data_IF_252764236818
#
_entry.id   IF_252764236818
#
_cell.length_a   1.000
_cell.length_b   1.000
_cell.length_c   1.000
_cell.angle_alpha   90.00
_cell.angle_beta   90.00
_cell.angle_gamma   90.00
#
_symmetry.space_group_name_H-M   'P 1'
#
loop_
_entity.id
_entity.type
_entity.pdbx_description
1 polymer ?
#
# COMPACT_ATOMS: atom_id res chain seq x y z
N UNK A 1 -10.54 6.96 -18.23
CA UNK A 1 -11.78 7.82 -17.44
C UNK A 1 -11.88 7.32 -15.81
N UNK A 2 -12.39 7.90 -15.15
CA UNK A 2 -12.73 7.52 -13.81
C UNK A 2 -13.62 8.82 -12.98
N UNK A 3 -14.24 8.34 -12.05
CA UNK A 3 -14.79 8.97 -11.01
C UNK A 3 -14.81 8.40 -9.37
N UNK A 4 -14.97 9.64 -8.82
CA UNK A 4 -14.93 9.17 -7.20
C UNK A 4 -15.59 10.20 -6.97
N UNK A 5 -16.14 9.52 -6.06
CA UNK A 5 -16.98 10.16 -4.96
C UNK A 5 -17.06 9.86 -3.20
N UNK A 6 -16.65 10.70 -2.03
CA UNK A 6 -16.51 10.12 -0.85
C UNK A 6 -16.97 10.66 0.17
N UNK A 7 -16.49 10.23 1.54
CA UNK A 7 -16.77 11.16 2.73
C UNK A 7 -14.98 11.21 3.45
N UNK A 8 -14.28 12.29 3.49
CA UNK A 8 -13.45 12.37 4.85
C UNK A 8 -13.98 13.18 6.17
N UNK A 9 -13.68 12.62 6.75
CA UNK A 9 -14.08 12.48 8.34
C UNK A 9 -12.64 12.90 9.37
N UNK A 10 -12.48 14.06 9.60
CA UNK A 10 -11.05 14.43 10.68
C UNK A 10 -11.82 14.92 12.01
N UNK A 11 -11.02 14.26 12.67
CA UNK A 11 -11.44 14.26 14.14
C UNK A 11 -10.39 14.32 15.07
N UNK A 12 -9.67 15.81 16.28
CA UNK A 12 -8.31 15.06 16.82
C UNK A 12 -7.96 14.25 15.82
N UNK A 13 -7.03 12.96 16.72
CA UNK A 13 -6.10 12.10 16.00
C UNK A 13 -6.89 11.25 14.96
N UNK A 14 -7.49 11.33 14.49
CA UNK A 14 -8.31 10.38 14.11
C UNK A 14 -8.68 10.74 11.92
N UNK A 15 -8.40 10.28 11.33
CA UNK A 15 -8.69 10.56 9.79
C UNK A 15 -9.86 9.31 9.45
N UNK A 16 -10.76 9.03 8.84
CA UNK A 16 -11.36 8.34 8.07
C UNK A 16 -12.13 8.77 6.76
N UNK A 17 -11.96 7.94 6.03
CA UNK A 17 -11.87 8.06 4.32
C UNK A 17 -12.46 6.94 4.06
N UNK A 18 -13.84 7.13 3.36
CA UNK A 18 -14.50 6.18 1.97
C UNK A 18 -14.53 6.73 1.06
N UNK A 19 -14.25 6.51 0.06
CA UNK A 19 -14.42 6.54 -1.70
C UNK A 19 -15.58 5.55 -2.21
N UNK A 20 -16.30 5.94 -3.14
CA UNK A 20 -16.94 4.93 -4.17
C UNK A 20 -16.42 5.19 -5.81
N UNK A 21 -15.80 4.45 -6.07
CA UNK A 21 -14.74 4.58 -7.26
C UNK A 21 -16.38 4.09 -8.49
N UNK A 22 -15.71 4.98 -9.97
CA UNK A 22 -16.46 4.28 -10.63
C UNK A 22 -15.14 4.32 -12.34
N UNK A 23 -15.06 3.19 -12.53
CA UNK A 23 -13.80 3.20 -13.30
C UNK A 23 -13.93 2.95 -14.86
N UNK A 24 -13.28 3.41 -15.51
CA UNK A 24 -13.36 2.98 -17.16
C UNK A 24 -12.62 1.92 -17.73
N UNK A 25 -12.73 1.03 -18.23
CA UNK A 25 -12.19 0.08 -18.62
C UNK A 25 -10.90 0.07 -19.02
N UNK A 26 -10.20 1.27 -19.18
CA UNK A 26 -8.64 1.64 -19.73
C UNK A 26 -7.88 2.27 -18.05
N UNK A 27 -8.39 1.88 -17.02
CA UNK A 27 -8.60 2.32 -15.63
C UNK A 27 -7.82 1.42 -14.49
N UNK A 28 -6.98 1.19 -13.85
CA UNK A 28 -6.63 0.47 -12.57
C UNK A 28 -6.12 1.44 -11.65
N UNK A 29 -6.89 1.92 -10.51
CA UNK A 29 -6.56 2.59 -9.31
C UNK A 29 -5.24 1.71 -8.39
N UNK A 30 -4.48 3.18 -8.24
CA UNK A 30 -3.41 2.59 -7.44
C UNK A 30 -1.80 1.26 -8.33
N UNK A 31 -2.10 1.13 -10.03
CA UNK A 31 -1.68 0.90 -10.66
C UNK A 31 -0.26 0.23 -10.20
N UNK A 32 0.50 1.59 -9.93
CA UNK A 32 2.01 1.38 -9.51
C UNK A 32 1.91 1.40 -8.00
N UNK A 33 1.29 0.39 -7.14
CA UNK A 33 1.38 0.53 -5.53
C UNK A 33 2.92 -0.35 -5.58
N UNK A 34 2.98 -0.92 -4.01
CA UNK A 34 3.90 -1.10 -3.14
C UNK A 34 4.23 -2.91 -3.89
N UNK A 35 3.16 -3.55 -4.28
CA UNK A 35 3.04 -4.99 -4.92
C UNK A 35 3.11 -4.80 -6.61
N UNK A 36 3.24 -3.61 -7.19
CA UNK A 36 3.62 -3.46 -8.70
C UNK A 36 4.67 -4.50 -9.03
N UNK A 37 5.69 -4.42 -9.23
CA UNK A 37 7.24 -5.09 -9.45
C UNK A 37 6.67 -7.16 -9.50
N UNK A 38 5.68 -7.40 -7.88
CA UNK A 38 5.03 -8.44 -8.49
C UNK A 38 4.22 -8.91 -9.20
N UNK A 39 3.31 -8.09 -9.62
CA UNK A 39 1.78 -8.19 -10.04
C UNK A 39 2.26 -7.33 -11.41
N UNK A 40 3.23 -6.54 -12.05
CA UNK A 40 2.99 -6.29 -13.26
C UNK A 40 2.65 -7.02 -14.38
N UNK A 41 2.50 -8.28 -14.79
CA UNK A 41 2.40 -9.08 -15.48
C UNK A 41 0.99 -9.16 -15.36
N UNK A 42 0.39 -9.25 -14.30
CA UNK A 42 -1.04 -9.49 -13.94
C UNK A 42 -1.88 -8.31 -13.93
N UNK A 43 -1.31 -7.42 -13.83
CA UNK A 43 -1.85 -5.67 -14.36
C UNK A 43 -1.98 -5.93 -15.18
N UNK A 44 -0.87 -5.47 -15.70
CA UNK A 44 -0.89 -5.56 -17.91
C UNK A 44 -2.05 -6.67 -18.45
N UNK A 45 -2.37 -8.15 -18.19
CA UNK A 45 -2.97 -9.03 -18.66
C UNK A 45 -4.39 -8.24 -17.97
N UNK A 46 -4.68 -7.44 -16.75
CA UNK A 46 -5.98 -7.87 -16.43
C UNK A 46 -6.64 -5.88 -17.40
N UNK A 47 -5.71 -4.99 -17.40
CA UNK A 47 -5.36 -4.11 -18.16
C UNK A 47 -6.27 -4.21 -19.53
N UNK A 48 -5.20 -5.26 -20.17
CA UNK A 48 -5.76 -5.72 -21.71
C UNK A 48 -7.10 -6.28 -21.78
N UNK A 49 -7.15 -7.00 -20.54
CA UNK A 49 -8.83 -7.79 -20.52
C UNK A 49 -9.89 -6.91 -20.27
N UNK A 50 -9.73 -6.05 -19.62
CA UNK A 50 -10.62 -5.04 -19.34
C UNK A 50 -10.82 -3.89 -20.34
N UNK A 51 -9.70 -3.78 -21.65
CA UNK A 51 -10.25 -2.72 -22.83
C UNK A 51 -10.59 -3.58 -23.51
N UNK A 52 -10.41 -4.76 -23.43
CA UNK A 52 -11.03 -5.53 -24.65
C UNK A 52 -12.47 -6.31 -24.39
N UNK A 53 -12.75 -6.17 -23.51
CA UNK A 53 -14.33 -6.12 -22.73
C UNK A 53 -14.98 -5.04 -23.04
N UNK A 54 -14.26 -4.00 -22.95
CA UNK A 54 -14.62 -2.33 -23.07
C UNK A 54 -15.89 -2.44 -21.79
N UNK A 55 -15.51 -2.92 -20.27
CA UNK A 55 -15.92 -3.56 -18.99
C UNK A 55 -15.61 -1.83 -18.55
N UNK A 56 -16.83 -1.43 -17.66
CA UNK A 56 -16.69 -0.33 -16.43
C UNK A 56 -16.72 -0.87 -15.28
N UNK A 57 -16.38 -1.00 -14.24
CA UNK A 57 -16.23 -1.51 -12.90
C UNK A 57 -16.75 -0.31 -11.85
N UNK A 58 -16.47 -0.75 -10.45
CA UNK A 58 -16.86 -0.08 -9.43
C UNK A 58 -15.90 -0.50 -8.32
N UNK A 59 -16.25 0.20 -7.44
CA UNK A 59 -15.34 -0.20 -6.17
C UNK A 59 -15.22 0.42 -5.02
N UNK A 60 -15.02 0.06 -3.69
CA UNK A 60 -14.49 0.67 -2.65
C UNK A 60 -13.53 0.98 -2.24
N UNK A 61 -12.99 2.22 -1.47
CA UNK A 61 -11.76 2.35 -0.81
C UNK A 61 -12.46 2.82 0.53
N UNK A 62 -11.66 2.00 1.31
CA UNK A 62 -11.36 2.60 3.00
C UNK A 62 -10.24 2.81 3.68
N UNK A 63 -9.82 3.99 4.00
CA UNK A 63 -8.70 4.48 5.14
C UNK A 63 -8.77 4.36 5.88
N UNK A 64 -8.71 4.34 7.29
CA UNK A 64 -8.33 5.11 8.54
C UNK A 64 -7.19 5.17 8.77
N UNK A 65 -6.92 6.47 9.80
CA UNK A 65 -5.60 6.44 10.16
C UNK A 65 -5.68 7.05 11.67
N UNK A 66 -4.96 6.66 12.59
CA UNK A 66 -4.80 7.29 14.03
C UNK A 66 -3.45 7.90 14.29
N UNK A 67 -3.14 8.69 14.99
CA UNK A 67 -2.09 9.47 15.66
C UNK A 67 -2.37 9.32 16.88
N UNK A 68 -1.27 8.79 17.57
CA UNK A 68 -1.15 8.55 19.19
C UNK A 68 0.31 9.58 19.59
N UNK A 69 -0.01 9.80 20.43
CA UNK A 69 1.19 10.99 21.46
C UNK A 69 2.36 11.24 20.27
N UNK A 70 2.11 12.03 19.49
CA UNK A 70 2.01 12.91 17.80
C UNK A 70 3.28 12.11 17.29
N UNK A 71 3.78 10.54 18.04
CA UNK A 71 5.28 9.84 17.48
C UNK A 71 4.21 9.00 16.26
N UNK A 72 3.43 8.01 17.13
CA UNK A 72 2.82 7.30 16.32
C UNK A 72 1.82 7.45 15.25
N UNK A 73 1.54 6.98 13.72
CA UNK A 73 1.01 6.73 13.40
C UNK A 73 0.57 5.70 13.18
N UNK A 74 -0.76 5.14 12.51
CA UNK A 74 -1.48 3.75 12.37
C UNK A 74 -2.15 4.10 11.25
N UNK A 75 -2.26 3.07 10.60
CA UNK A 75 -2.50 3.14 9.52
C UNK A 75 -3.52 1.79 8.53
N UNK A 76 -4.76 1.80 8.29
CA UNK A 76 -5.66 0.64 7.71
C UNK A 76 -6.43 1.17 6.55
N UNK A 77 -5.88 0.50 5.34
CA UNK A 77 -6.42 0.71 4.30
C UNK A 77 -6.92 -0.37 3.49
N UNK A 78 -8.55 -0.36 2.94
CA UNK A 78 -9.08 -1.57 2.23
C UNK A 78 -9.75 -1.36 0.97
N UNK A 79 -9.62 -1.91 -0.05
CA UNK A 79 -9.71 -1.44 -1.51
C UNK A 79 -10.23 -2.56 -2.32
N UNK A 80 -11.28 -2.58 -2.41
CA UNK A 80 -12.23 -3.85 -3.34
C UNK A 80 -12.80 -2.89 -4.03
N UNK A 81 -12.38 -3.63 -5.41
CA UNK A 81 -13.17 -3.25 -6.81
C UNK A 81 -14.01 -4.47 -6.82
N UNK A 82 -15.21 -4.13 -8.10
CA UNK A 82 -16.01 -5.65 -8.39
C UNK A 82 -15.88 -5.56 -10.05
N UNK A 83 -14.71 -5.44 -10.51
CA UNK A 83 -14.25 -6.19 -11.42
C UNK A 83 -13.97 -7.34 -11.35
N UNK A 84 -14.07 -8.93 -11.99
CA UNK A 84 -13.39 -10.00 -12.08
C UNK A 84 -12.19 -9.87 -12.62
N UNK A 85 -11.30 -8.87 -12.55
CA UNK A 85 -10.01 -9.36 -12.81
C UNK A 85 -9.39 -8.16 -11.72
N UNK A 86 -9.56 -8.04 -11.09
CA UNK A 86 -9.23 -7.24 -9.53
C UNK A 86 -9.10 -7.93 -8.49
N UNK A 87 -8.38 -7.63 -7.58
CA UNK A 87 -8.60 -8.42 -6.28
C UNK A 87 -8.49 -7.34 -4.90
N UNK A 88 -9.30 -7.82 -4.45
CA UNK A 88 -9.17 -6.93 -2.90
C UNK A 88 -7.81 -7.17 -2.28
N UNK A 89 -7.64 -5.58 -1.76
CA UNK A 89 -6.54 -5.04 -1.50
C UNK A 89 -6.35 -4.71 -0.13
N UNK A 90 -5.58 -5.36 1.01
CA UNK A 90 -5.83 -5.14 2.55
C UNK A 90 -4.33 -4.50 2.49
N UNK A 91 -3.97 -3.05 3.32
CA UNK A 91 -2.62 -2.51 3.71
C UNK A 91 -2.76 -1.95 5.29
N UNK A 92 -1.96 -2.39 5.75
CA UNK A 92 -1.62 -1.91 7.27
C UNK A 92 -0.55 -1.28 7.33
N UNK A 93 -0.58 0.05 8.32
CA UNK A 93 1.21 0.68 8.18
C UNK A 93 1.08 1.26 9.59
N UNK A 94 1.74 1.09 10.12
CA UNK A 94 2.34 1.82 11.94
C UNK A 94 3.85 2.60 11.44
N UNK A 95 3.64 3.88 11.59
CA UNK A 95 5.36 4.60 11.51
C UNK A 95 4.71 5.34 12.85
N UNK A 96 6.82 5.50 13.22
CA UNK A 96 7.35 6.29 14.68
C UNK A 96 8.30 7.00 14.04
N UNK A 97 7.49 7.99 14.06
CA UNK A 97 8.48 9.55 13.90
C UNK A 97 9.32 10.35 15.04
N UNK A 98 9.51 9.08 15.81
CA UNK A 98 10.09 9.99 17.24
C UNK A 98 9.89 11.02 17.88
N UNK A 99 10.15 11.23 18.88
CA UNK A 99 9.94 12.54 19.34
C UNK A 99 11.37 13.53 19.06
N UNK A 100 11.09 14.66 18.81
CA UNK A 100 11.97 15.77 18.56
C UNK A 100 13.13 15.61 18.78
N UNK A 101 13.96 14.77 19.73
CA UNK A 101 15.08 14.92 20.18
C UNK A 101 15.64 13.25 19.74
N UNK A 102 14.22 12.26 18.84
CA UNK A 102 14.82 11.19 18.49
C UNK A 102 15.24 11.17 17.10
N UNK A 103 16.37 10.78 16.54
CA UNK A 103 17.02 10.67 15.34
C UNK A 103 16.43 9.28 14.13
N UNK A 104 15.91 8.97 15.77
CA UNK A 104 15.20 7.39 14.64
C UNK A 104 13.76 7.27 14.30
N UNK A 105 13.50 6.90 13.44
CA UNK A 105 11.93 6.83 12.72
C UNK A 105 11.86 5.44 12.05
N UNK A 106 11.25 4.66 12.66
CA UNK A 106 10.62 3.37 12.23
C UNK A 106 8.82 3.20 11.30
N UNK A 107 8.83 2.09 10.38
CA UNK A 107 7.78 2.22 9.92
C UNK A 107 7.81 1.19 9.57
N UNK A 108 6.84 -0.31 9.54
CA UNK A 108 6.14 -1.41 8.87
C UNK A 108 5.40 -1.51 8.38
N UNK A 109 4.80 -2.16 7.47
CA UNK A 109 3.90 -2.38 6.99
C UNK A 109 3.41 -3.80 6.38
N UNK A 110 2.46 -3.86 5.99
CA UNK A 110 1.98 -5.19 5.75
C UNK A 110 0.84 -4.59 4.50
N UNK A 111 1.14 -5.59 3.45
CA UNK A 111 0.08 -5.01 1.88
C UNK A 111 -0.33 -6.94 1.99
N UNK A 112 -1.46 -6.89 1.58
CA UNK A 112 -1.63 -8.48 1.23
C UNK A 112 -3.31 -8.14 0.17
N UNK A 113 -2.94 -8.79 -0.91
CA UNK A 113 -4.00 -9.15 -2.02
C UNK A 113 -4.77 -10.30 -1.90
N UNK A 114 -5.90 -10.13 -2.60
CA UNK A 114 -6.42 -11.87 -2.78
C UNK A 114 -7.39 -12.01 -1.00
N UNK A 115 -7.65 -11.61 -0.08
CA UNK A 115 -7.80 -11.79 0.83
C UNK A 115 -9.01 -12.62 1.04
N UNK A 116 -10.09 -13.11 0.16
CA UNK A 116 -10.88 -14.28 -0.14
C UNK A 116 -10.73 -15.81 -0.84
N UNK A 117 -9.79 -15.87 -1.04
CA UNK A 117 -9.72 -17.31 -1.79
C UNK A 117 -8.52 -18.38 -0.44
N UNK A 118 -9.00 -19.32 0.15
CA UNK A 118 -8.87 -20.30 1.33
C UNK A 118 -7.76 -21.13 0.87
N UNK A 119 -7.95 -21.37 -0.85
CA UNK A 119 -7.06 -22.00 -1.75
C UNK A 119 -5.78 -22.07 -2.31
N UNK A 120 -5.91 -20.24 -2.25
CA UNK A 120 -4.67 -19.88 -2.79
C UNK A 120 -3.05 -20.56 -2.02
N UNK A 121 -2.90 -21.29 -2.63
CA UNK A 121 -1.57 -21.64 -2.28
C UNK A 121 -0.58 -20.04 -2.40
N UNK A 122 -0.90 -19.13 -2.24
CA UNK A 122 -0.14 -17.89 -2.68
C UNK A 122 -0.55 -16.72 -1.82
N UNK A 123 0.12 -16.29 -1.24
CA UNK A 123 -0.34 -15.23 -0.16
C UNK A 123 0.26 -13.68 -0.61
N UNK A 124 0.03 -13.05 -1.62
CA UNK A 124 0.20 -12.13 -2.40
C UNK A 124 0.14 -10.76 -1.01
N UNK A 125 1.42 -11.07 -0.48
CA UNK A 125 1.48 -10.28 0.77
C UNK A 125 3.21 -10.15 1.05
N UNK A 126 3.19 -8.76 1.21
CA UNK A 126 4.97 -8.18 1.28
C UNK A 126 4.56 -7.62 2.87
N UNK A 127 5.54 -7.87 3.96
CA UNK A 127 6.10 -7.38 4.98
C UNK A 127 7.55 -6.41 4.88
N UNK A 128 7.10 -4.90 5.29
CA UNK A 128 8.28 -4.46 5.62
C UNK A 128 8.66 -3.72 6.24
N UNK A 129 9.69 -3.36 6.77
CA UNK A 129 10.51 -2.56 7.81
C UNK A 129 11.85 -1.64 6.97
N UNK A 130 11.28 -0.42 7.77
CA UNK A 130 12.11 0.80 7.08
C UNK A 130 12.70 1.45 8.38
N UNK A 131 14.03 1.43 8.95
CA UNK A 131 14.56 2.37 9.81
C UNK A 131 15.00 3.28 9.32
N UNK A 132 14.52 4.48 9.42
CA UNK A 132 15.51 6.05 9.11
C UNK A 132 16.49 6.33 10.14
N UNK A 133 17.41 6.62 10.06
CA UNK A 133 18.50 7.20 11.56
C UNK A 133 18.84 8.93 10.39
N UNK A 134 18.57 9.65 11.08
CA UNK A 134 19.32 11.07 10.89
C UNK A 134 20.32 11.30 11.21
N UNK A 135 21.62 11.19 10.44
CA UNK A 135 23.26 11.48 11.33
C UNK A 135 22.84 12.72 11.30
N UNK A 136 23.13 13.76 10.44
CA UNK A 136 23.10 15.36 10.71
C UNK A 136 21.69 16.13 9.99
N UNK A 137 21.53 17.18 9.86
CA UNK A 137 20.07 17.93 9.37
C UNK A 137 20.19 17.74 7.99
N UNK A 138 21.44 17.38 7.18
CA UNK A 138 21.64 17.56 5.84
C UNK A 138 21.66 15.94 5.30
N UNK A 139 21.73 15.02 6.57
CA UNK A 139 21.75 13.88 5.83
C UNK A 139 21.09 12.19 6.59
N UNK A 140 20.87 11.62 6.01
CA UNK A 140 20.15 10.69 6.76
C UNK A 140 20.69 9.14 6.11
N UNK A 141 20.45 7.96 7.00
CA UNK A 141 20.60 6.68 6.78
C UNK A 141 19.09 5.52 6.59
N UNK A 142 19.39 4.92 5.95
CA UNK A 142 17.86 4.34 6.00
C UNK A 142 17.98 2.87 5.13
N UNK A 143 17.37 1.84 5.98
CA UNK A 143 17.62 0.21 6.55
C UNK A 143 16.62 0.09 5.68
N UNK A 144 16.00 -0.63 4.83
CA UNK A 144 14.49 -0.80 4.64
C UNK A 144 14.83 -2.16 4.26
N UNK A 145 13.97 -3.66 4.79
CA UNK A 145 13.91 -4.92 5.08
C UNK A 145 12.51 -4.80 4.05
N UNK A 146 12.52 -6.07 3.15
CA UNK A 146 10.86 -6.34 2.51
C UNK A 146 10.95 -8.27 2.45
N UNK A 147 9.85 -8.56 2.93
CA UNK A 147 9.53 -9.63 2.63
C UNK A 147 8.69 -10.14 1.93
N UNK A 148 8.92 -10.58 0.44
CA UNK A 148 8.13 -10.90 -0.09
C UNK A 148 7.56 -12.11 -0.77
N UNK A 149 6.39 -12.61 -0.32
CA UNK A 149 5.92 -14.05 -0.71
C UNK A 149 5.58 -13.99 -2.34
N UNK A 150 5.85 -14.83 -3.32
CA UNK A 150 6.06 -14.49 -4.61
C UNK A 150 4.63 -16.06 -5.14
N UNK A 151 4.47 -15.81 -6.14
CA UNK A 151 2.71 -16.45 -6.67
C UNK A 151 3.64 -18.22 -6.12
N UNK A 152 4.59 -18.67 -6.16
CA UNK A 152 4.92 -20.44 -5.81
C UNK A 152 4.92 -20.37 -4.42
N UNK A 153 4.78 -19.36 -3.59
CA UNK A 153 4.69 -19.77 -1.96
C UNK A 153 6.27 -19.04 -1.24
N UNK A 154 7.29 -19.54 -2.40
CA UNK A 154 8.36 -18.98 -1.96
C UNK A 154 8.91 -17.60 -1.50
N UNK A 155 9.12 -17.34 -0.27
CA UNK A 155 9.88 -16.52 0.32
C UNK A 155 11.35 -15.08 -0.62
N UNK A 156 11.19 -14.35 -0.81
CA UNK A 156 12.13 -13.37 -1.39
C UNK A 156 12.28 -12.32 -0.26
N UNK A 157 13.28 -12.13 0.13
CA UNK A 157 13.64 -11.46 1.09
C UNK A 157 14.85 -10.42 0.56
N UNK A 158 14.79 -9.15 0.74
CA UNK A 158 15.31 -8.03 0.36
C UNK A 158 15.83 -7.04 1.00
N UNK A 159 17.30 -6.75 1.15
CA UNK A 159 17.80 -5.42 1.95
C UNK A 159 18.13 -4.44 0.67
N UNK A 160 17.64 -3.31 1.32
CA UNK A 160 18.32 -1.55 0.91
C UNK A 160 19.10 -1.16 1.81
N UNK A 161 19.92 -0.68 1.50
CA UNK A 161 20.97 0.50 2.31
C UNK A 161 20.58 1.46 1.20
N UNK A 162 20.24 3.01 1.64
CA UNK A 162 19.97 4.20 1.12
C UNK A 162 20.81 5.38 2.24
N UNK A 163 21.59 6.31 1.66
CA UNK A 163 21.83 7.11 2.11
C UNK A 163 21.06 8.58 1.39
N UNK A 164 20.80 9.18 2.35
CA UNK A 164 20.08 10.89 1.64
C UNK A 164 20.56 11.88 1.94
N UNK A 165 20.77 12.47 1.28
CA UNK A 165 21.94 14.00 1.68
C UNK A 165 20.45 14.79 1.24
N UNK A 166 20.06 15.89 1.94
CA UNK A 166 19.15 16.96 2.16
C UNK A 166 20.30 18.33 1.66
N UNK A 167 19.62 19.26 0.39
CA UNK A 167 20.68 20.19 -0.49
C UNK A 167 19.67 21.03 -0.28
#
# INVERSE_FOLDING_TARGET
>A
TGMHTGVLAEMADFTFKTEFRVMGSNYIPNYFDTLYEMERHYKGRSLMRMRDNGERYSGWFNEFKAKFNDAYTFRVSYEKDYSPFLRPHLSLGIDYTGLDYNKLKLSANYDRKNLYYSNSRVSDAIYGLKARFDISDSSSMCYELRHILNESGKAVDSINIETQLKF
#
